data_IF_007709093950
#
_entry.id   IF_007709093950
#
_cell.length_a   1.000
_cell.length_b   1.000
_cell.length_c   1.000
_cell.angle_alpha   90.00
_cell.angle_beta   90.00
_cell.angle_gamma   90.00
#
_symmetry.space_group_name_H-M   'P 1'
#
loop_
_entity.id
_entity.type
_entity.pdbx_description
1 polymer ?
#
# COMPACT_ATOMS: atom_id res chain seq x y z
N UNK A 1 -11.34 -1.06 14.78
CA UNK A 1 -10.25 0.13 15.09
C UNK A 1 -8.92 0.12 15.16
N UNK A 2 -8.51 -0.85 15.47
CA UNK A 2 -6.78 -0.92 15.75
C UNK A 2 -6.04 -1.41 14.50
N UNK A 3 -6.52 -1.80 13.16
CA UNK A 3 -5.82 -1.47 12.28
C UNK A 3 -6.55 -0.20 11.07
N UNK A 4 -7.61 0.70 11.37
CA UNK A 4 -7.66 1.56 10.70
C UNK A 4 -7.07 2.76 11.29
N UNK A 5 -6.90 3.11 12.73
CA UNK A 5 -5.73 3.72 13.16
C UNK A 5 -4.42 3.39 12.91
N UNK A 6 -4.06 2.17 13.08
CA UNK A 6 -2.38 2.07 12.47
C UNK A 6 -2.16 2.49 10.74
N UNK A 7 -3.14 2.03 9.41
CA UNK A 7 -3.14 2.88 8.13
C UNK A 7 -3.23 4.13 8.28
N UNK A 8 -4.04 4.91 8.96
CA UNK A 8 -4.11 6.31 9.52
C UNK A 8 -2.85 6.79 9.98
N UNK A 9 -2.00 5.94 10.54
CA UNK A 9 -0.51 6.42 11.09
C UNK A 9 0.69 6.12 10.05
N UNK A 10 0.05 4.85 8.77
CA UNK A 10 1.28 4.83 7.90
C UNK A 10 0.10 5.29 6.65
N UNK A 11 0.04 6.70 6.43
CA UNK A 11 0.39 7.45 4.87
C UNK A 11 1.08 7.00 4.13
N UNK A 12 2.24 6.63 4.41
CA UNK A 12 3.24 6.47 3.36
C UNK A 12 3.83 5.20 3.86
N UNK A 13 4.68 4.46 3.02
CA UNK A 13 4.96 3.31 2.87
C UNK A 13 6.11 2.72 2.32
N UNK A 14 7.51 2.87 2.86
CA UNK A 14 9.20 3.00 2.16
C UNK A 14 8.91 1.61 1.03
N UNK A 15 8.98 2.08 0.00
CA UNK A 15 9.14 1.45 -1.28
C UNK A 15 10.68 0.79 -1.44
N UNK A 16 10.64 -0.92 -1.56
CA UNK A 16 11.99 -1.55 -1.90
C UNK A 16 13.02 -0.79 -2.94
N UNK A 17 13.89 -0.58 -2.40
CA UNK A 17 14.95 0.15 -3.70
C UNK A 17 15.65 -0.86 -4.71
N UNK A 18 16.39 -1.78 -3.84
CA UNK A 18 16.50 -3.16 -4.26
C UNK A 18 15.30 -3.97 -4.79
N UNK A 19 14.44 -3.39 -5.17
CA UNK A 19 13.56 -4.06 -5.72
C UNK A 19 12.89 -3.32 -7.45
N UNK A 20 13.02 -2.06 -6.96
CA UNK A 20 13.12 -1.12 -7.92
C UNK A 20 14.30 -1.34 -8.80
N UNK A 21 15.49 -1.71 -8.32
CA UNK A 21 16.75 -1.73 -8.88
C UNK A 21 16.88 -3.47 -9.33
N UNK A 22 15.84 -4.25 -9.38
CA UNK A 22 15.91 -5.47 -9.98
C UNK A 22 16.99 -6.66 -8.97
N UNK A 23 16.86 -6.57 -7.71
CA UNK A 23 17.37 -6.62 -6.88
C UNK A 23 17.61 -7.52 -5.50
N UNK A 24 15.98 -7.20 -5.47
CA UNK A 24 15.46 -7.60 -4.41
C UNK A 24 15.09 -9.12 -4.50
N UNK A 25 15.23 -10.37 -4.01
CA UNK A 25 14.95 -11.41 -3.76
C UNK A 25 14.25 -11.81 -2.55
N UNK A 26 14.05 -11.03 -1.68
CA UNK A 26 13.72 -11.55 -0.23
C UNK A 26 12.26 -11.70 -0.27
N UNK A 27 11.90 -12.98 -0.29
CA UNK A 27 10.06 -13.52 -0.23
C UNK A 27 9.72 -12.98 1.31
N UNK A 28 10.29 -12.16 2.22
CA UNK A 28 9.63 -11.52 2.94
C UNK A 28 10.44 -9.85 3.20
N UNK A 29 10.21 -9.18 1.94
CA UNK A 29 10.26 -7.80 2.28
C UNK A 29 9.71 -7.14 3.02
N UNK A 30 10.19 -5.77 3.85
CA UNK A 30 9.41 -5.65 4.93
C UNK A 30 9.11 -3.90 4.02
N UNK A 31 9.97 -3.95 2.95
CA UNK A 31 9.82 -2.61 2.09
C UNK A 31 8.87 -3.08 0.97
N UNK A 32 7.57 -2.13 0.49
CA UNK A 32 6.48 -2.07 -0.75
C UNK A 32 7.49 -2.64 -2.22
N UNK A 33 7.06 -3.59 -2.46
CA UNK A 33 7.49 -4.08 -3.51
C UNK A 33 6.88 -3.39 -4.89
N UNK A 34 6.58 -2.13 -5.92
CA UNK A 34 5.92 -1.59 -6.69
C UNK A 34 6.73 -2.13 -7.97
N UNK A 35 5.84 -2.63 -8.89
CA UNK A 35 6.98 -2.04 -10.57
C UNK A 35 6.73 -0.40 -10.76
N UNK A 36 7.91 0.07 -11.58
CA UNK A 36 7.78 0.97 -12.18
C UNK A 36 6.84 0.72 -13.31
N UNK A 37 6.21 1.84 -13.29
CA UNK A 37 4.69 2.30 -14.37
C UNK A 37 3.56 2.11 -13.93
N UNK A 38 3.27 1.26 -12.28
CA UNK A 38 2.15 1.41 -12.05
C UNK A 38 1.06 2.31 -11.93
N UNK A 39 1.60 3.58 -11.85
CA UNK A 39 0.76 4.41 -11.94
C UNK A 39 0.66 5.72 -10.73
N UNK A 40 1.37 4.89 -9.52
CA UNK A 40 1.25 4.82 -8.17
C UNK A 40 2.12 6.09 -7.83
N UNK A 41 1.93 7.28 -7.09
CA UNK A 41 2.67 8.32 -6.40
C UNK A 41 3.86 8.27 -5.68
N UNK A 42 4.84 8.16 -5.81
CA UNK A 42 6.37 7.26 -5.19
C UNK A 42 6.66 9.33 -5.05
N UNK A 43 6.96 9.50 -3.41
CA UNK A 43 7.67 10.83 -3.26
C UNK A 43 8.82 9.95 -2.44
N UNK A 44 9.92 10.64 -2.56
CA UNK A 44 11.04 10.83 -1.85
C UNK A 44 11.25 8.73 -1.22
N UNK A 45 10.70 7.47 -2.56
CA UNK A 45 10.97 6.19 -1.94
C UNK A 45 10.08 5.94 -1.35
N UNK A 46 8.76 6.56 -1.18
CA UNK A 46 7.94 6.62 -0.58
C UNK A 46 6.61 6.43 -1.07
N UNK A 47 5.65 5.33 -0.95
CA UNK A 47 4.13 4.98 -1.70
C UNK A 47 3.55 5.58 -0.95
N UNK A 48 2.42 6.79 -1.11
CA UNK A 48 1.43 6.94 -0.76
C UNK A 48 0.31 6.07 -0.43
N UNK A 49 -0.21 5.56 0.78
CA UNK A 49 -1.82 4.54 0.56
C UNK A 49 -2.58 5.26 0.86
N UNK A 50 -3.56 4.37 0.06
CA UNK A 50 -5.03 4.52 -0.35
C UNK A 50 -5.82 4.36 0.97
N UNK A 51 -6.26 5.37 1.73
CA UNK A 51 -7.15 5.70 2.61
C UNK A 51 -8.24 4.87 2.84
N UNK A 52 -8.96 5.37 1.58
CA UNK A 52 -10.51 4.43 0.83
C UNK A 52 -9.99 2.90 0.78
N UNK A 53 -9.08 2.89 0.32
CA UNK A 53 -8.98 0.60 0.07
C UNK A 53 -8.57 0.45 1.03
N UNK A 54 -7.66 1.00 2.30
CA UNK A 54 -8.03 0.41 3.90
C UNK A 54 -9.01 0.04 4.46
N UNK A 55 -10.40 1.34 3.93
CA UNK A 55 -12.13 1.27 4.75
C UNK A 55 -12.07 0.62 3.76
N UNK A 56 -12.12 -0.05 2.45
CA UNK A 56 -12.56 -1.14 1.72
C UNK A 56 -13.50 -0.30 0.73
N UNK A 57 -13.59 0.85 1.01
CA UNK A 57 -14.52 1.87 0.26
C UNK A 57 -14.01 2.18 -1.27
N UNK A 58 -12.31 1.99 -1.16
CA UNK A 58 -12.30 2.51 -2.97
C UNK A 58 -12.71 1.90 -3.90
N UNK A 59 -13.34 2.74 -4.52
CA UNK A 59 -13.79 1.49 -6.29
C UNK A 59 -13.46 2.29 -7.04
N UNK A 60 -12.09 2.98 -7.60
CA UNK A 60 -11.58 3.56 -8.75
C UNK A 60 -10.86 2.07 -9.24
N UNK A 61 -11.14 2.09 -10.66
CA UNK A 61 -10.51 1.44 -11.34
C UNK A 61 -9.24 1.13 -11.64
N UNK A 62 -8.63 2.77 -11.35
CA UNK A 62 -7.53 3.15 -11.88
C UNK A 62 -6.67 4.24 -10.11
N UNK A 63 -6.21 3.30 -9.59
CA UNK A 63 -6.09 4.28 -8.19
C UNK A 63 -4.18 4.17 -8.09
N UNK A 64 -4.12 6.17 -7.79
CA UNK A 64 -3.19 6.44 -7.93
C UNK A 64 -2.16 6.05 -6.44
N UNK A 65 -3.13 5.43 -5.72
CA UNK A 65 -2.47 5.40 -4.24
C UNK A 65 -2.21 4.15 -3.86
N UNK A 66 -1.76 3.44 -3.20
CA UNK A 66 -1.30 1.98 -3.00
C UNK A 66 -2.32 1.18 -2.33
N UNK A 67 -2.92 -0.10 -3.08
CA UNK A 67 -3.83 -0.42 -2.09
C UNK A 67 -2.89 -1.36 -1.57
N UNK A 68 -3.00 -1.75 -0.03
CA UNK A 68 -2.69 -2.65 1.13
C UNK A 68 -3.07 -4.08 1.22
N UNK A 69 -2.21 -4.97 1.14
CA UNK A 69 -3.02 -6.49 0.58
C UNK A 69 -3.70 -7.17 1.57
N UNK A 70 -3.83 -6.28 2.67
CA UNK A 70 -4.56 -6.38 3.64
C UNK A 70 -6.11 -6.56 3.58
N UNK A 71 -6.46 -8.14 3.53
CA UNK A 71 -7.56 -8.48 3.22
C UNK A 71 -7.82 -7.90 4.86
N UNK A 72 -9.04 -6.96 5.58
CA UNK A 72 -9.75 -6.86 6.28
C UNK A 72 -10.53 -7.55 6.47
N UNK A 73 -10.68 -8.39 7.28
CA UNK A 73 -11.39 -9.75 7.73
C UNK A 73 -13.50 -8.64 7.06
N UNK A 74 -13.88 -9.40 6.89
CA UNK A 74 -15.62 -9.39 6.52
C UNK A 74 -15.65 -8.45 7.33
N UNK A 75 -15.91 -9.04 9.13
CA UNK A 75 -16.34 -8.88 10.17
C UNK A 75 -15.68 -6.82 10.55
N UNK A 76 -14.99 -6.58 10.01
CA UNK A 76 -14.28 -5.29 10.38
C UNK A 76 -14.05 -4.27 9.22
N UNK A 77 -15.31 -4.35 7.99
CA UNK A 77 -15.73 -3.49 7.79
C UNK A 77 -16.77 -3.10 8.06
N UNK A 78 -17.30 -1.18 7.84
CA UNK A 78 -18.07 -0.70 8.00
C UNK A 78 -19.49 -1.40 7.26
N UNK A 79 -20.85 -0.73 7.76
CA UNK A 79 -21.35 -1.24 6.65
C UNK A 79 -21.52 -0.53 5.45
#
# INVERSE_FOLDING_TARGET
MKVLLYLQLLDTLPVCQDFNRQGCTRPTCRFVHIREGCGLQVVGCRVVVCRDAAAGTCRRAACRYYHIPVQLPPALRPP
#
